data_IF_374498809884
#
_entry.id   IF_374498809884
#
_cell.length_a   1.000
_cell.length_b   1.000
_cell.length_c   1.000
_cell.angle_alpha   90.00
_cell.angle_beta   90.00
_cell.angle_gamma   90.00
#
_symmetry.space_group_name_H-M   'P 1'
#
loop_
_entity.id
_entity.type
_entity.pdbx_description
1 polymer ?
#
# COMPACT_ATOMS: atom_id res chain seq x y z
N UNK A 1 10.49 -26.16 -69.63
CA UNK A 1 11.23 -26.11 -68.56
C UNK A 1 11.17 -24.83 -67.74
N UNK A 2 9.68 -25.27 -66.49
CA UNK A 2 9.67 -23.84 -66.02
C UNK A 2 9.64 -24.27 -64.43
N UNK A 3 10.94 -23.35 -63.87
CA UNK A 3 11.50 -23.63 -62.74
C UNK A 3 10.45 -22.65 -61.91
N UNK A 4 9.95 -23.27 -60.83
CA UNK A 4 9.39 -22.55 -59.68
C UNK A 4 9.80 -21.64 -58.91
N UNK A 5 9.87 -20.43 -58.07
CA UNK A 5 10.85 -19.67 -57.25
C UNK A 5 9.86 -20.56 -56.65
N UNK A 6 10.12 -20.56 -54.92
CA UNK A 6 8.94 -20.20 -54.00
C UNK A 6 9.68 -19.15 -53.04
N UNK A 7 9.05 -18.29 -53.16
CA UNK A 7 9.28 -17.46 -51.76
C UNK A 7 8.55 -18.15 -50.62
N UNK A 8 10.10 -17.62 -49.88
CA UNK A 8 10.04 -17.73 -48.19
C UNK A 8 9.44 -16.10 -47.62
N UNK A 9 8.45 -16.61 -47.30
CA UNK A 9 7.79 -15.34 -46.34
C UNK A 9 8.47 -15.69 -44.69
N UNK A 10 9.51 -14.96 -44.44
CA UNK A 10 9.68 -14.67 -43.25
C UNK A 10 9.12 -13.68 -42.45
N UNK A 11 8.09 -14.63 -41.41
CA UNK A 11 7.74 -13.94 -40.48
C UNK A 11 8.12 -13.38 -38.52
N UNK A 12 8.09 -12.51 -38.95
CA UNK A 12 9.28 -11.90 -38.06
C UNK A 12 8.32 -11.23 -37.23
N UNK A 13 8.27 -12.04 -35.84
CA UNK A 13 7.49 -11.94 -34.08
C UNK A 13 8.07 -10.72 -34.19
N UNK A 14 7.70 -9.50 -34.30
CA UNK A 14 7.90 -8.43 -33.44
C UNK A 14 7.49 -8.53 -31.63
N UNK A 15 8.32 -9.58 -30.96
CA UNK A 15 7.72 -9.14 -29.46
C UNK A 15 8.37 -7.84 -28.56
N UNK A 16 7.08 -7.27 -28.55
CA UNK A 16 6.24 -5.97 -28.16
C UNK A 16 6.59 -6.02 -26.73
N UNK A 17 8.11 -5.93 -26.55
CA UNK A 17 7.88 -5.71 -24.62
C UNK A 17 7.42 -4.38 -24.37
N UNK A 18 5.72 -4.97 -23.70
CA UNK A 18 4.76 -3.79 -23.34
C UNK A 18 5.64 -3.90 -21.38
N UNK A 19 7.00 -2.94 -21.86
CA UNK A 19 7.13 -2.02 -20.79
C UNK A 19 6.55 -1.17 -20.28
N UNK A 20 5.43 -1.46 -19.34
CA UNK A 20 4.65 -0.46 -19.16
C UNK A 20 5.06 1.13 -18.05
N UNK A 21 5.36 2.21 -18.91
CA UNK A 21 5.90 3.64 -17.73
C UNK A 21 4.89 3.22 -16.98
N UNK A 22 5.28 3.72 -15.76
CA UNK A 22 4.50 4.06 -14.44
C UNK A 22 4.05 5.67 -14.87
N UNK A 23 3.04 5.77 -14.44
CA UNK A 23 2.55 6.86 -15.06
C UNK A 23 2.83 7.84 -13.49
N UNK A 24 2.55 8.98 -14.10
CA UNK A 24 2.37 9.59 -12.31
C UNK A 24 1.58 9.70 -11.42
N UNK A 25 0.57 9.39 -11.68
CA UNK A 25 -0.20 9.00 -10.52
C UNK A 25 0.41 7.43 -9.72
N UNK A 26 0.51 6.71 -10.61
CA UNK A 26 1.53 5.31 -10.21
C UNK A 26 2.52 5.99 -9.04
N UNK A 27 3.35 6.59 -9.33
CA UNK A 27 4.58 6.81 -8.87
C UNK A 27 4.15 7.60 -7.25
N UNK A 28 3.34 9.01 -7.54
CA UNK A 28 2.45 9.78 -5.97
C UNK A 28 1.92 7.98 -4.97
N UNK A 29 1.17 7.34 -5.52
CA UNK A 29 0.37 6.46 -5.13
C UNK A 29 1.57 5.54 -4.27
N UNK A 30 2.70 5.09 -5.33
CA UNK A 30 3.84 4.36 -4.29
C UNK A 30 4.56 5.67 -3.33
N UNK A 31 4.46 6.32 -3.31
CA UNK A 31 5.54 6.93 -2.56
C UNK A 31 4.40 7.37 -1.83
N UNK A 32 2.96 7.17 -1.39
CA UNK A 32 2.38 7.47 -0.42
C UNK A 32 2.22 6.10 0.86
N UNK A 33 2.49 4.97 -0.06
CA UNK A 33 1.93 4.04 0.68
C UNK A 33 3.54 3.77 0.93
N UNK A 34 4.29 3.95 0.70
CA UNK A 34 6.05 3.89 1.26
C UNK A 34 6.05 4.50 2.53
N UNK A 35 5.52 5.87 2.74
CA UNK A 35 5.70 6.60 3.70
C UNK A 35 4.70 6.24 4.72
N UNK A 36 3.59 6.14 4.59
CA UNK A 36 2.72 5.65 5.28
C UNK A 36 3.53 3.80 5.95
N UNK A 37 4.03 3.34 5.17
CA UNK A 37 4.82 2.14 5.84
C UNK A 37 6.18 2.17 6.79
N UNK A 38 6.27 3.43 6.44
CA UNK A 38 7.64 3.57 7.23
C UNK A 38 7.11 4.22 8.54
N UNK A 39 6.24 5.61 8.47
CA UNK A 39 6.19 6.00 9.67
C UNK A 39 5.48 5.69 10.79
N UNK A 40 4.13 4.27 9.89
CA UNK A 40 3.61 3.74 11.18
C UNK A 40 4.73 2.47 11.64
N UNK A 41 5.56 1.32 10.96
CA UNK A 41 6.06 0.54 11.19
C UNK A 41 7.28 0.12 10.68
N UNK A 42 8.36 1.30 10.79
CA UNK A 42 9.68 1.21 10.81
C UNK A 42 10.51 0.39 11.79
N UNK A 43 10.16 0.52 12.78
CA UNK A 43 10.36 0.26 14.09
C UNK A 43 10.13 -1.27 13.97
N UNK A 44 9.04 -2.12 13.56
CA UNK A 44 8.31 -3.17 13.31
C UNK A 44 9.31 -4.59 12.48
N UNK A 45 10.12 -3.93 11.52
CA UNK A 45 10.82 -4.64 10.42
C UNK A 45 10.02 -4.30 9.29
N UNK A 46 10.63 -5.20 8.26
CA UNK A 46 9.65 -5.26 6.93
C UNK A 46 8.47 -6.52 6.88
N UNK A 47 7.81 -6.88 7.91
CA UNK A 47 6.83 -7.55 8.09
C UNK A 47 5.69 -6.65 8.99
N UNK A 48 6.19 -5.70 9.80
CA UNK A 48 5.06 -4.70 10.04
C UNK A 48 5.27 -3.94 9.19
N UNK A 49 5.53 -2.92 8.40
CA UNK A 49 5.61 -2.42 7.24
C UNK A 49 4.82 -3.07 6.07
N UNK A 50 4.92 -4.08 5.45
CA UNK A 50 4.13 -5.07 4.52
C UNK A 50 2.73 -4.82 5.45
N UNK A 51 2.57 -5.30 6.30
CA UNK A 51 0.82 -5.66 7.31
C UNK A 51 0.45 -3.90 7.28
N UNK A 52 0.93 -3.13 7.04
CA UNK A 52 0.47 -1.43 7.30
C UNK A 52 -0.05 -1.24 5.78
N UNK A 53 0.64 -1.87 4.90
CA UNK A 53 0.42 -1.76 3.38
C UNK A 53 -0.69 -2.33 2.62
N UNK A 54 -0.86 -3.45 3.55
CA UNK A 54 -1.98 -4.39 3.04
C UNK A 54 -3.17 -3.53 3.50
N UNK A 55 -3.20 -3.30 4.86
CA UNK A 55 -4.17 -2.58 4.67
C UNK A 55 -4.56 -1.32 4.32
N UNK A 56 -3.81 -0.68 4.10
CA UNK A 56 -4.02 0.42 3.04
C UNK A 56 -4.35 0.13 2.12
N UNK A 57 -4.08 -1.39 0.67
CA UNK A 57 -4.63 -1.63 -0.28
C UNK A 57 -5.93 -2.06 -0.03
N UNK A 58 -6.33 -2.58 1.00
CA UNK A 58 -7.76 -3.71 1.30
C UNK A 58 -8.37 -2.45 1.52
N UNK A 59 -8.13 -0.94 1.96
CA UNK A 59 -9.33 0.32 2.40
C UNK A 59 -9.43 0.78 0.78
N UNK A 60 -8.40 0.89 -0.17
CA UNK A 60 -8.25 1.05 -1.36
C UNK A 60 -9.37 0.15 -2.38
N UNK A 61 -9.81 -0.61 -1.93
CA UNK A 61 -10.63 -2.10 -2.25
C UNK A 61 -12.17 -1.88 -1.78
N UNK A 62 -12.16 -1.18 -0.76
CA UNK A 62 -13.27 -1.19 0.38
C UNK A 62 -14.13 -0.04 -0.64
N UNK A 63 -15.47 0.07 -0.75
CA UNK A 63 -15.92 1.58 -1.17
C UNK A 63 -16.11 2.30 0.03
N UNK A 64 -15.91 1.93 1.36
CA UNK A 64 -16.21 2.88 2.50
C UNK A 64 -15.13 3.81 2.66
N UNK A 65 -14.13 3.89 1.86
CA UNK A 65 -12.43 4.33 2.16
C UNK A 65 -12.67 5.07 0.65
N UNK A 66 -11.65 6.06 0.47
CA UNK A 66 -10.90 6.28 -0.70
C UNK A 66 -10.52 5.62 -1.49
N UNK A 67 -11.22 5.53 -3.24
CA UNK A 67 -10.24 4.76 -3.89
C UNK A 67 -8.48 4.47 -4.74
N UNK A 68 -8.22 5.42 -3.74
CA UNK A 68 -6.72 5.65 -4.14
C UNK A 68 -5.81 5.29 -2.93
N UNK A 69 -4.64 5.26 -2.99
CA UNK A 69 -3.77 4.99 -2.05
C UNK A 69 -3.17 6.67 -0.96
N UNK A 70 -3.04 7.33 -1.83
CA UNK A 70 -2.88 8.64 -1.16
C UNK A 70 -4.58 9.23 -0.49
N UNK A 71 -5.34 8.97 -1.20
CA UNK A 71 -6.73 9.27 -0.76
C UNK A 71 -6.90 8.08 0.51
N UNK A 72 -6.78 7.35 0.65
CA UNK A 72 -6.76 6.47 2.55
C UNK A 72 -5.89 7.30 3.45
N UNK A 73 -4.11 6.96 2.55
CA UNK A 73 -3.50 7.34 3.85
C UNK A 73 -3.91 8.82 3.95
N UNK A 74 -4.15 9.84 2.95
CA UNK A 74 -4.35 11.41 3.57
C UNK A 74 -5.98 11.52 4.30
N UNK A 75 -6.32 10.23 4.44
CA UNK A 75 -7.75 10.20 5.55
C UNK A 75 -7.62 11.05 6.26
N UNK A 76 -8.84 12.18 7.00
CA UNK A 76 -8.88 12.88 8.15
C UNK A 76 -9.89 14.25 8.28
N UNK A 77 -9.77 14.74 8.88
CA UNK A 77 -10.68 15.98 8.79
C UNK A 77 -9.70 17.23 8.35
N UNK A 78 -10.09 18.28 7.60
CA UNK A 78 -9.77 19.05 6.70
C UNK A 78 -11.04 20.48 7.52
N UNK A 79 -9.93 21.52 6.88
CA UNK A 79 -10.59 23.10 7.15
C UNK A 79 -9.99 23.94 6.59
N UNK A 80 -10.56 24.09 5.26
CA UNK A 80 -10.18 25.00 3.98
C UNK A 80 -9.02 24.24 3.34
N UNK A 81 -8.92 22.82 3.24
CA UNK A 81 -8.41 22.44 2.03
C UNK A 81 -7.05 22.09 3.30
N UNK A 82 -6.76 22.70 4.05
CA UNK A 82 -5.61 22.01 4.82
C UNK A 82 -5.65 20.76 6.08
N UNK A 83 -5.67 20.18 6.16
CA UNK A 83 -5.48 18.70 7.45
C UNK A 83 -5.66 19.62 8.58
N UNK A 84 -6.49 19.06 9.79
CA UNK A 84 -6.65 19.57 11.25
C UNK A 84 -5.33 18.85 11.68
N UNK A 85 -4.53 19.43 12.59
CA UNK A 85 -3.59 18.67 12.97
C UNK A 85 -3.97 17.74 14.29
N UNK A 86 -3.34 16.36 14.02
CA UNK A 86 -3.77 15.06 14.42
C UNK A 86 -4.96 14.73 14.33
N UNK A 87 -5.42 15.34 13.81
CA UNK A 87 -6.89 14.48 13.03
C UNK A 87 -7.40 13.61 11.47
N UNK A 88 -5.83 13.12 11.50
CA UNK A 88 -5.57 12.25 10.40
C UNK A 88 -5.39 10.71 11.15
N UNK A 89 -5.94 9.82 10.10
CA UNK A 89 -6.39 8.19 9.86
C UNK A 89 -4.71 7.89 10.09
N UNK A 90 -3.64 8.58 9.03
CA UNK A 90 -2.21 8.24 9.66
C UNK A 90 -1.81 9.26 10.43
N UNK A 91 -1.41 9.34 11.61
CA UNK A 91 -1.10 10.36 12.50
C UNK A 91 0.04 11.31 11.68
N UNK A 92 1.41 10.83 11.29
CA UNK A 92 2.52 11.26 10.69
C UNK A 92 1.57 12.03 9.23
N UNK A 93 1.13 12.25 9.03
CA UNK A 93 0.52 13.21 7.81
C UNK A 93 -0.26 14.63 8.17
N UNK A 94 -0.39 14.72 9.50
CA UNK A 94 -0.96 15.83 10.05
C UNK A 94 -0.77 16.10 11.41
N UNK A 95 0.77 15.81 11.79
CA UNK A 95 0.99 16.24 12.96
C UNK A 95 1.85 17.26 12.97
N UNK A 96 2.16 17.94 11.79
CA UNK A 96 2.70 19.45 11.64
C UNK A 96 3.94 19.44 11.40
N UNK A 97 4.97 18.44 11.24
CA UNK A 97 6.03 17.92 10.55
C UNK A 97 6.22 17.59 9.26
N UNK A 98 6.85 17.71 8.62
CA UNK A 98 7.91 17.30 7.10
C UNK A 98 7.96 15.82 7.38
N UNK A 99 7.39 15.36 6.07
CA UNK A 99 7.59 13.95 5.75
C UNK A 99 9.03 13.71 5.04
N UNK A 100 9.87 13.65 5.62
CA UNK A 100 11.36 13.62 5.68
C UNK A 100 11.90 12.17 6.23
N UNK A 101 11.77 11.00 5.58
CA UNK A 101 12.41 9.90 6.30
C UNK A 101 13.85 9.99 6.54
N UNK A 102 14.29 9.64 7.72
CA UNK A 102 15.53 10.09 8.31
C UNK A 102 16.28 8.92 7.94
N UNK A 103 15.44 7.12 8.06
CA UNK A 103 16.68 6.29 8.50
C UNK A 103 16.31 5.76 7.30
N UNK A 104 17.71 5.91 6.46
CA UNK A 104 18.07 5.28 4.86
C UNK A 104 17.53 3.70 5.07
N UNK A 105 18.13 3.37 5.82
CA UNK A 105 17.63 1.62 5.41
C UNK A 105 16.12 0.86 5.45
N UNK A 106 15.36 1.86 6.16
CA UNK A 106 13.87 1.14 6.54
C UNK A 106 13.10 2.15 5.81
N UNK A 107 13.54 3.53 5.04
CA UNK A 107 13.00 3.96 3.82
C UNK A 107 13.46 3.00 2.50
N UNK A 108 14.37 2.72 2.50
CA UNK A 108 14.79 1.14 1.22
C UNK A 108 13.86 0.74 1.43
N UNK A 109 13.67 -0.23 1.91
CA UNK A 109 12.57 -1.54 2.27
C UNK A 109 11.19 -0.85 2.66
N UNK A 110 10.80 -0.25 2.69
CA UNK A 110 9.62 0.26 2.54
C UNK A 110 9.30 0.86 1.28
N UNK A 111 10.30 1.38 0.10
CA UNK A 111 9.44 1.45 -1.23
C UNK A 111 10.31 0.27 -1.77
N UNK A 112 10.52 -0.48 -1.41
CA UNK A 112 10.59 -2.06 -2.32
C UNK A 112 9.62 -2.63 -2.32
N UNK A 113 9.11 -2.82 -0.68
CA UNK A 113 7.69 -3.38 -0.42
C UNK A 113 6.69 -2.43 -0.99
N UNK A 114 6.56 -1.31 -1.29
CA UNK A 114 5.51 -0.39 -1.89
C UNK A 114 5.37 -0.64 -3.42
N UNK A 115 6.26 -0.99 -4.19
CA UNK A 115 6.50 -1.33 -5.80
C UNK A 115 5.47 -3.07 -5.36
N UNK A 116 6.36 -4.04 -4.82
CA UNK A 116 5.85 -5.62 -4.65
C UNK A 116 4.45 -5.65 -4.30
N UNK A 117 4.51 -4.53 -3.51
CA UNK A 117 2.48 -4.82 -3.15
C UNK A 117 1.50 -4.23 -4.16
N UNK A 118 2.21 -3.24 -4.59
CA UNK A 118 1.53 -2.56 -5.79
C UNK A 118 1.37 -3.46 -6.86
N UNK A 119 2.22 -4.07 -7.30
CA UNK A 119 2.64 -4.91 -8.35
C UNK A 119 2.23 -6.38 -7.80
N UNK A 120 1.52 -6.69 -6.85
CA UNK A 120 1.06 -7.78 -7.00
C UNK A 120 2.41 -9.00 -6.49
N UNK A 121 3.14 -8.40 -6.48
CA UNK A 121 4.83 -9.69 -6.24
C UNK A 121 4.39 -10.36 -4.82
N UNK A 122 4.21 -9.47 -3.97
CA UNK A 122 3.91 -9.72 -2.33
C UNK A 122 2.63 -10.03 -1.91
N UNK A 123 2.25 -10.67 -1.29
CA UNK A 123 0.87 -10.95 -0.33
C UNK A 123 1.44 -11.27 1.28
N UNK A 124 0.52 -11.03 2.05
CA UNK A 124 0.63 -11.56 3.41
C UNK A 124 -0.40 -12.25 3.51
N UNK A 125 -0.32 -13.79 4.53
CA UNK A 125 -1.58 -14.15 4.95
C UNK A 125 -1.71 -13.80 6.19
N UNK A 126 -3.18 -14.38 6.43
CA UNK A 126 -3.71 -13.94 7.69
C UNK A 126 -4.29 -12.51 8.02
N UNK A 127 -3.82 -11.87 7.13
CA UNK A 127 -4.25 -10.39 7.55
C UNK A 127 -4.72 -9.90 5.88
N UNK A 128 -5.72 -11.02 5.02
CA UNK A 128 -5.58 -10.38 3.78
C UNK A 128 -6.91 -9.82 3.56
N UNK A 129 -7.86 -9.75 4.20
CA UNK A 129 -8.95 -8.69 4.90
C UNK A 129 -9.01 -7.97 5.55
N UNK A 130 -7.86 -7.87 6.27
CA UNK A 130 -7.76 -6.53 7.17
C UNK A 130 -7.59 -5.20 6.88
N UNK A 131 -8.64 -4.50 7.78
CA UNK A 131 -8.99 -2.55 7.44
C UNK A 131 -8.52 -1.93 8.93
N UNK A 132 -8.55 -2.40 9.65
CA UNK A 132 -8.34 -1.90 10.90
C UNK A 132 -6.52 -2.61 11.43
N UNK A 133 -6.36 -1.57 12.69
CA UNK A 133 -4.88 -1.83 13.36
C UNK A 133 -4.74 -1.02 14.31
N UNK A 134 -4.44 -1.50 15.34
CA UNK A 134 -4.21 -1.18 16.70
C UNK A 134 -3.04 -1.41 17.08
N UNK A 135 -2.14 -0.75 17.95
CA UNK A 135 -1.11 -1.00 18.51
C UNK A 135 -1.24 -1.90 20.00
N UNK A 136 -0.08 -2.98 20.15
CA UNK A 136 -0.80 -3.96 20.99
C UNK A 136 -1.20 -3.73 22.88
N UNK A 137 -0.29 -2.40 22.93
CA UNK A 137 -0.78 -1.62 24.22
C UNK A 137 -1.49 -0.75 24.56
N UNK A 138 -2.76 -0.66 23.46
CA UNK A 138 -3.91 0.49 23.78
C UNK A 138 -5.07 -0.95 23.27
N UNK A 139 -6.20 -0.65 23.68
CA UNK A 139 -7.70 -1.66 23.14
C UNK A 139 -8.63 -0.03 22.97
N UNK A 140 -8.77 0.29 22.04
CA UNK A 140 -10.05 0.92 21.07
C UNK A 140 -11.35 0.36 21.29
N UNK A 141 -12.07 1.11 21.66
CA UNK A 141 -13.52 0.80 21.76
C UNK A 141 -14.09 0.14 20.49
N UNK A 142 -13.56 -0.20 19.42
CA UNK A 142 -14.28 -0.60 18.14
C UNK A 142 -13.46 -2.29 18.05
N UNK A 143 -12.49 -2.39 19.13
CA UNK A 143 -12.00 -3.73 18.50
C UNK A 143 -12.92 -5.10 18.95
N UNK A 144 -13.44 -4.76 19.98
CA UNK A 144 -14.06 -6.11 20.35
C UNK A 144 -15.72 -5.75 19.05
N UNK A 145 -15.71 -5.35 18.60
CA UNK A 145 -16.91 -5.30 17.60
C UNK A 145 -16.44 -5.53 16.17
N UNK A 146 -14.60 -5.92 15.73
CA UNK A 146 -14.71 -6.44 14.74
C UNK A 146 -13.78 -7.70 14.68
N UNK A 147 -13.77 -8.57 14.04
CA UNK A 147 -12.96 -9.73 13.60
C UNK A 147 -11.51 -9.67 13.96
N UNK A 148 -10.86 -9.98 14.92
CA UNK A 148 -9.60 -10.32 15.29
C UNK A 148 -8.51 -11.09 14.20
N UNK A 149 -8.26 -10.91 13.47
CA UNK A 149 -6.85 -11.57 12.75
C UNK A 149 -6.17 -12.12 13.22
N UNK A 150 -5.12 -10.97 13.26
CA UNK A 150 -3.26 -11.61 13.64
C UNK A 150 -2.80 -10.64 14.45
N UNK A 151 -1.47 -10.73 14.84
CA UNK A 151 -0.84 -10.17 15.44
C UNK A 151 0.39 -10.05 14.66
N UNK A 152 1.03 -9.12 14.23
CA UNK A 152 2.06 -9.03 13.92
C UNK A 152 3.22 -7.96 14.45
N UNK A 153 4.10 -8.38 15.24
CA UNK A 153 5.00 -7.33 15.89
C UNK A 153 4.17 -6.93 16.57
N UNK A 154 4.41 -5.48 16.70
CA UNK A 154 3.44 -4.47 18.11
C UNK A 154 1.96 -3.79 17.36
N UNK A 155 1.36 -4.63 16.70
CA UNK A 155 0.16 -4.23 16.22
C UNK A 155 -0.52 -5.28 16.17
N UNK A 156 -2.17 -5.30 16.70
CA UNK A 156 -3.38 -6.33 16.55
C UNK A 156 -4.15 -5.98 14.78
N UNK A 157 -4.37 -6.99 14.04
CA UNK A 157 -4.91 -6.65 12.57
C UNK A 157 -6.75 -7.32 12.95
N UNK A 158 -7.15 -6.91 12.04
CA UNK A 158 -9.09 -6.67 12.35
C UNK A 158 -9.74 -6.51 10.91
N UNK A 159 -10.29 -7.37 10.60
CA UNK A 159 -11.30 -7.60 9.50
C UNK A 159 -12.53 -6.74 10.18
N UNK A 160 -13.86 -6.55 9.39
CA UNK A 160 -15.27 -6.22 9.59
C UNK A 160 -15.36 -7.83 10.08
N UNK A 161 -16.77 -8.07 10.75
CA UNK A 161 -17.29 -9.51 10.56
C UNK A 161 -17.99 -9.50 9.19
N UNK A 162 -17.81 -10.42 8.53
CA UNK A 162 -19.33 -11.01 7.63
C UNK A 162 -20.61 -11.65 8.14
N UNK A 163 -21.15 -10.66 7.65
CA UNK A 163 -22.71 -11.50 8.29
C UNK A 163 -23.26 -12.35 7.58
#
# INVERSE_FOLDING_TARGET
MCRAITLAAALILASSLIGGRLTAGDNEGRKCLAEAMYYEARDQGWRGMLAVGVVIQNRVRDDRYPNTVCGVVRQGKYRNGTPVRHKCQFSYYCDGKPERPAEKQPWSVAQDLSKLLLTGTVKMTGIEDATHYHATWVKPSWADKLERLDQIGGHVFYARKVH
#
